data_IF_653096197713
#
_entry.id   IF_653096197713
#
_cell.length_a   1.000
_cell.length_b   1.000
_cell.length_c   1.000
_cell.angle_alpha   90.00
_cell.angle_beta   90.00
_cell.angle_gamma   90.00
#
_symmetry.space_group_name_H-M   'P 1'
#
loop_
_entity.id
_entity.type
_entity.pdbx_description
1 polymer ?
#
# COMPACT_ATOMS: atom_id res chain seq x y z
N UNK A 1 21.34 -6.36 -10.17
CA UNK A 1 20.44 -7.32 -9.85
C UNK A 1 19.44 -8.06 -10.83
N UNK A 2 18.88 -6.94 -11.46
CA UNK A 2 18.02 -7.05 -13.29
C UNK A 2 18.40 -8.28 -13.94
N UNK A 3 19.92 -7.89 -14.48
CA UNK A 3 20.51 -8.89 -15.47
C UNK A 3 20.99 -10.40 -15.04
N UNK A 4 20.75 -10.53 -13.37
CA UNK A 4 21.04 -11.63 -12.86
C UNK A 4 20.37 -13.08 -13.32
N UNK A 5 19.99 -13.18 -14.23
CA UNK A 5 19.30 -14.70 -15.11
C UNK A 5 18.53 -15.22 -13.72
N UNK A 6 19.44 -15.54 -12.27
CA UNK A 6 19.29 -16.48 -11.28
C UNK A 6 18.63 -15.47 -10.35
N UNK A 7 17.93 -14.34 -10.55
CA UNK A 7 17.17 -13.58 -10.01
C UNK A 7 16.10 -12.99 -10.56
N UNK A 8 14.61 -13.77 -9.92
CA UNK A 8 13.38 -12.92 -10.42
C UNK A 8 12.86 -12.15 -9.76
N UNK A 9 12.36 -11.01 -9.97
CA UNK A 9 12.10 -9.65 -9.35
C UNK A 9 10.39 -9.81 -9.44
N UNK A 10 9.71 -9.86 -8.30
CA UNK A 10 8.63 -9.64 -8.73
C UNK A 10 8.02 -8.45 -7.31
N UNK A 11 7.10 -7.53 -7.70
CA UNK A 11 6.58 -6.53 -7.15
C UNK A 11 5.12 -6.40 -7.11
N UNK A 12 4.26 -6.29 -6.43
CA UNK A 12 2.51 -6.12 -5.95
C UNK A 12 2.57 -4.71 -5.56
N UNK A 13 1.44 -4.32 -6.53
CA UNK A 13 1.02 -2.87 -6.46
C UNK A 13 -0.56 -3.24 -6.11
N UNK A 14 -1.30 -2.23 -5.17
CA UNK A 14 -2.89 -1.90 -4.58
C UNK A 14 -3.18 -0.95 -5.22
N UNK A 15 -3.87 -0.99 -5.11
CA UNK A 15 -5.12 0.26 -5.86
C UNK A 15 -4.65 1.71 -4.64
N UNK A 16 -4.28 2.84 -5.35
CA UNK A 16 -3.10 3.81 -4.38
C UNK A 16 -3.94 4.06 -3.12
N UNK A 17 -5.65 4.51 -3.38
CA UNK A 17 -5.94 5.29 -2.21
C UNK A 17 -6.59 4.19 -1.47
N UNK A 18 -6.75 2.55 -2.00
CA UNK A 18 -6.96 1.37 -0.92
C UNK A 18 -5.66 1.20 0.04
N UNK A 19 -4.62 1.39 -0.68
CA UNK A 19 -3.51 1.43 -0.10
C UNK A 19 -3.17 2.06 0.76
N UNK A 20 -3.49 3.42 0.79
CA UNK A 20 -3.51 5.07 1.58
C UNK A 20 -3.99 4.55 2.71
N UNK A 21 -5.68 4.33 3.21
CA UNK A 21 -6.81 3.87 3.63
C UNK A 21 -5.73 2.94 4.34
N UNK A 22 -5.96 1.64 4.09
CA UNK A 22 -5.38 0.37 4.80
C UNK A 22 -3.86 0.87 5.45
N UNK A 23 -3.23 1.53 5.17
CA UNK A 23 -1.68 2.11 5.87
C UNK A 23 -2.27 2.93 7.31
N UNK A 24 -3.12 4.00 6.70
CA UNK A 24 -3.83 5.00 7.67
C UNK A 24 -4.08 3.94 8.92
N UNK A 25 -5.08 3.15 8.63
CA UNK A 25 -5.64 2.55 9.89
C UNK A 25 -4.85 1.52 10.26
N UNK A 26 -3.93 0.72 9.94
CA UNK A 26 -2.85 0.85 10.52
C UNK A 26 -1.82 0.97 11.23
N UNK A 27 -1.53 2.01 10.71
CA UNK A 27 -0.88 2.85 11.71
C UNK A 27 -1.58 3.56 12.83
N UNK A 28 -2.74 3.79 13.23
CA UNK A 28 -3.37 4.69 13.87
C UNK A 28 -3.79 3.47 15.03
N UNK A 29 -4.03 2.04 14.59
CA UNK A 29 -4.37 0.49 14.92
C UNK A 29 -3.18 0.92 15.93
N UNK A 30 -2.14 0.83 15.82
CA UNK A 30 -1.11 0.22 16.32
C UNK A 30 -0.02 1.51 16.75
N UNK A 31 -0.79 3.15 16.66
CA UNK A 31 -0.45 3.89 17.86
C UNK A 31 0.61 4.68 16.99
N UNK A 32 0.92 4.15 15.71
CA UNK A 32 2.07 4.74 14.91
C UNK A 32 2.09 6.55 14.70
N UNK A 33 0.78 6.76 14.33
CA UNK A 33 0.40 8.15 14.11
C UNK A 33 -0.46 8.83 15.49
N UNK A 34 -0.42 9.95 15.22
CA UNK A 34 -1.35 11.28 16.02
C UNK A 34 -2.31 11.21 15.51
N UNK A 35 -2.14 11.02 14.01
CA UNK A 35 -3.57 11.27 13.03
C UNK A 35 -4.66 10.67 13.13
N UNK A 36 -5.88 11.43 13.13
CA UNK A 36 -7.02 10.60 13.58
C UNK A 36 -8.10 10.64 12.20
N UNK A 37 -7.36 10.99 11.54
CA UNK A 37 -8.72 11.53 10.00
C UNK A 37 -7.31 11.01 8.47
N UNK A 38 -8.12 10.84 7.98
CA UNK A 38 -7.61 10.49 6.71
C UNK A 38 -6.96 11.97 6.04
N UNK A 39 -7.41 12.87 6.20
CA UNK A 39 -7.27 14.30 6.07
C UNK A 39 -5.79 14.99 6.89
N UNK A 40 -5.91 14.35 8.47
CA UNK A 40 -4.87 14.69 8.85
C UNK A 40 -3.45 13.56 9.09
N UNK A 41 -3.67 12.66 7.87
CA UNK A 41 -2.47 11.72 7.63
C UNK A 41 -2.15 12.48 6.47
N UNK A 42 -3.08 12.48 5.42
CA UNK A 42 -1.23 12.62 4.83
C UNK A 42 -0.58 14.20 4.60
N UNK A 43 0.13 13.21 4.05
CA UNK A 43 1.60 14.62 4.84
C UNK A 43 1.98 14.68 6.04
N UNK A 44 1.10 13.95 6.84
CA UNK A 44 1.42 14.00 8.45
C UNK A 44 2.98 13.27 8.94
N UNK A 45 3.51 13.25 8.17
CA UNK A 45 4.64 12.55 8.67
C UNK A 45 6.15 13.03 7.67
N UNK A 46 7.21 13.23 8.09
CA UNK A 46 8.28 12.22 7.43
C UNK A 46 8.51 11.40 6.88
N UNK A 47 6.97 10.43 6.75
CA UNK A 47 7.58 8.78 5.65
C UNK A 47 6.89 9.11 4.73
N UNK A 48 7.52 8.86 3.45
CA UNK A 48 6.92 8.11 2.63
C UNK A 48 5.68 7.75 1.80
N UNK A 49 5.10 6.82 3.40
CA UNK A 49 4.07 6.22 3.64
C UNK A 49 2.84 6.76 3.25
N UNK A 50 2.94 8.24 3.68
CA UNK A 50 1.87 9.12 3.78
C UNK A 50 1.71 10.05 3.34
N UNK A 51 3.17 10.35 1.99
CA UNK A 51 3.35 11.62 1.40
C UNK A 51 2.30 11.19 -0.37
N UNK A 52 1.77 12.16 -1.04
CA UNK A 52 1.57 11.84 -2.14
C UNK A 52 2.61 11.24 -3.01
N UNK A 53 2.13 10.36 -4.11
CA UNK A 53 2.87 9.91 -5.18
C UNK A 53 3.72 8.81 -4.74
N UNK A 54 3.58 7.97 -3.56
CA UNK A 54 3.73 7.08 -2.92
C UNK A 54 4.80 5.88 -3.41
N UNK A 55 4.16 5.47 -4.84
CA UNK A 55 4.69 4.33 -5.72
C UNK A 55 5.67 5.22 -6.17
N UNK A 56 5.57 6.47 -7.13
CA UNK A 56 6.38 6.98 -8.02
C UNK A 56 7.76 7.45 -7.12
N UNK A 57 7.32 7.36 -5.88
CA UNK A 57 8.19 8.02 -4.84
C UNK A 57 9.54 6.57 -4.34
N UNK A 58 9.24 5.54 -4.25
CA UNK A 58 9.56 4.25 -3.46
C UNK A 58 10.45 3.82 -5.12
N UNK A 59 9.60 3.89 -5.91
CA UNK A 59 10.28 3.55 -7.43
C UNK A 59 11.27 4.29 -8.15
N UNK A 60 11.54 5.45 -8.49
CA UNK A 60 12.59 6.52 -8.48
C UNK A 60 13.90 6.65 -7.38
N UNK A 61 13.73 6.04 -6.35
CA UNK A 61 14.76 6.43 -4.98
C UNK A 61 14.22 7.99 -4.58
N UNK A 62 13.37 8.31 -4.64
CA UNK A 62 12.71 9.94 -3.62
C UNK A 62 12.25 9.81 -2.64
N UNK A 63 12.18 8.97 -2.10
CA UNK A 63 12.06 8.33 -0.58
C UNK A 63 12.25 9.67 0.45
N UNK A 64 11.54 10.09 1.07
CA UNK A 64 10.97 11.67 1.92
C UNK A 64 11.86 12.37 1.62
N UNK A 65 11.69 12.87 -0.22
CA UNK A 65 11.88 14.00 -0.82
C UNK A 65 11.04 14.76 -0.31
N UNK A 66 10.45 16.22 -0.07
CA UNK A 66 9.34 16.96 -0.03
C UNK A 66 8.93 17.38 -0.96
N UNK A 67 9.81 17.58 -1.80
CA UNK A 67 9.36 18.38 -3.41
C UNK A 67 8.49 17.14 -3.82
N UNK A 68 6.82 17.86 -5.04
CA UNK A 68 6.39 17.08 -5.49
C UNK A 68 7.01 16.21 -6.52
N UNK A 69 5.95 15.31 -6.50
CA UNK A 69 6.43 14.32 -7.68
C UNK A 69 6.39 14.93 -9.24
N UNK A 70 7.18 14.86 -10.16
CA UNK A 70 7.08 15.95 -11.50
C UNK A 70 7.69 14.60 -12.80
N UNK A 71 7.20 15.04 -13.79
CA UNK A 71 7.45 13.94 -14.84
C UNK A 71 8.85 13.21 -15.23
N UNK A 72 9.16 13.94 -14.59
CA UNK A 72 10.79 13.08 -14.24
C UNK A 72 10.83 11.77 -13.43
N UNK A 73 10.46 12.29 -12.40
CA UNK A 73 10.11 11.67 -11.13
C UNK A 73 9.65 10.03 -11.28
N UNK A 74 8.35 10.52 -12.13
CA UNK A 74 7.33 9.49 -12.63
C UNK A 74 7.85 8.72 -13.71
N UNK A 75 8.80 9.35 -14.95
CA UNK A 75 10.01 7.99 -15.89
C UNK A 75 10.64 7.19 -15.03
N UNK A 76 11.02 7.54 -14.32
CA UNK A 76 11.99 7.11 -13.37
C UNK A 76 11.35 6.07 -12.81
N UNK A 77 10.36 6.41 -12.06
CA UNK A 77 9.64 4.98 -11.21
C UNK A 77 9.32 4.27 -12.58
N UNK A 78 8.59 4.08 -14.00
CA UNK A 78 8.16 3.36 -14.37
C UNK A 78 9.31 2.73 -15.19
N UNK A 79 10.30 3.57 -15.60
CA UNK A 79 11.45 2.69 -15.89
C UNK A 79 11.64 1.60 -14.90
N UNK A 80 11.48 1.78 -13.57
CA UNK A 80 12.21 1.18 -12.69
C UNK A 80 11.27 -0.37 -12.16
N UNK A 81 10.32 0.15 -12.47
CA UNK A 81 8.89 -0.98 -12.39
C UNK A 81 8.81 -2.12 -13.52
N UNK A 82 9.57 -1.53 -14.93
CA UNK A 82 9.60 -2.06 -15.67
C UNK A 82 10.93 -3.42 -15.95
N UNK A 83 11.25 -3.00 -14.61
CA UNK A 83 12.90 -3.92 -14.35
C UNK A 83 12.13 -5.23 -13.46
N UNK A 84 11.27 -5.32 -13.28
CA UNK A 84 10.20 -6.56 -12.52
C UNK A 84 9.76 -7.57 -13.99
N UNK A 85 10.68 -8.35 -13.35
CA UNK A 85 10.04 -9.20 -14.26
C UNK A 85 8.47 -9.81 -14.26
N UNK A 86 7.90 -9.74 -12.88
CA UNK A 86 5.80 -9.97 -12.56
C UNK A 86 6.10 -8.55 -11.88
N UNK A 87 4.82 -7.71 -12.35
CA UNK A 87 4.23 -6.96 -11.67
C UNK A 87 2.57 -6.89 -11.43
N UNK A 88 1.91 -7.26 -10.29
CA UNK A 88 1.10 -8.06 -10.40
C UNK A 88 0.08 -6.95 -9.57
N UNK A 89 -1.01 -6.78 -9.64
CA UNK A 89 -2.09 -6.14 -8.78
C UNK A 89 -2.91 -6.85 -7.41
N UNK A 90 -2.47 -6.50 -6.36
CA UNK A 90 -3.26 -6.92 -4.92
C UNK A 90 -4.37 -7.52 -5.59
N UNK A 91 -5.18 -6.98 -5.96
CA UNK A 91 -6.75 -7.03 -6.14
C UNK A 91 -7.45 -7.92 -6.73
N UNK A 92 -6.77 -8.74 -7.79
CA UNK A 92 -6.89 -9.24 -9.03
C UNK A 92 -5.74 -10.38 -9.37
N UNK A 93 -4.30 -9.81 -9.45
CA UNK A 93 -2.94 -10.47 -9.79
C UNK A 93 -2.45 -11.80 -9.24
N UNK A 94 -2.90 -11.73 -8.22
CA UNK A 94 -2.02 -12.37 -7.19
C UNK A 94 -2.07 -13.92 -7.33
N UNK A 95 -3.30 -14.70 -7.72
CA UNK A 95 -3.49 -15.80 -7.67
C UNK A 95 -3.07 -15.89 -9.50
N UNK A 96 -2.53 -15.55 -9.99
CA UNK A 96 -2.22 -15.77 -11.48
C UNK A 96 -0.42 -15.78 -10.80
N UNK A 97 0.13 -15.51 -10.28
CA UNK A 97 1.64 -15.64 -9.84
C UNK A 97 1.98 -17.17 -9.47
N UNK A 98 1.46 -18.05 -8.62
CA UNK A 98 1.88 -19.00 -8.46
C UNK A 98 1.87 -20.03 -9.89
N UNK A 99 1.03 -19.76 -10.79
CA UNK A 99 1.08 -20.37 -12.31
C UNK A 99 2.16 -19.92 -13.05
N UNK A 100 2.47 -18.51 -12.80
CA UNK A 100 3.63 -17.85 -13.82
C UNK A 100 4.96 -18.18 -13.15
N UNK A 101 5.28 -18.46 -12.09
CA UNK A 101 6.37 -19.40 -11.76
C UNK A 101 6.43 -20.64 -11.03
N UNK A 102 5.54 -21.58 -11.44
CA UNK A 102 5.48 -22.71 -11.12
C UNK A 102 5.31 -23.06 -9.54
N UNK A 103 4.96 -22.34 -8.98
CA UNK A 103 4.74 -22.73 -7.55
C UNK A 103 3.72 -23.46 -6.91
N UNK A 104 3.98 -24.50 -6.29
CA UNK A 104 3.52 -25.05 -5.44
C UNK A 104 2.81 -24.86 -4.06
N UNK A 105 1.85 -23.62 -4.17
CA UNK A 105 1.36 -23.45 -2.87
C UNK A 105 0.03 -23.93 -2.34
N UNK A 106 0.66 -24.72 -0.74
CA UNK A 106 0.07 -25.26 -0.18
C UNK A 106 -1.39 -24.30 0.02
N UNK A 107 -2.35 -24.67 -0.07
CA UNK A 107 -3.94 -24.19 0.27
C UNK A 107 -3.67 -22.98 0.83
N UNK A 108 -4.59 -21.46 0.61
CA UNK A 108 -4.04 -20.84 0.94
C UNK A 108 -4.73 -20.65 2.63
N UNK A 109 -3.71 -20.35 3.75
CA UNK A 109 -4.65 -20.27 4.91
C UNK A 109 -5.35 -19.22 4.45
N UNK A 110 -6.45 -19.94 5.21
CA UNK A 110 -7.95 -18.65 5.15
C UNK A 110 -7.34 -17.16 5.54
N UNK A 111 -8.08 -16.32 4.77
CA UNK A 111 -7.57 -15.06 4.80
C UNK A 111 -8.22 -14.63 6.08
N UNK A 112 -7.32 -14.48 6.76
CA UNK A 112 -7.46 -14.63 8.52
C UNK A 112 -7.90 -13.37 8.24
N UNK A 113 -9.09 -13.13 8.75
CA UNK A 113 -10.21 -12.28 8.37
C UNK A 113 -9.27 -10.88 9.59
N UNK A 114 -8.92 -10.10 8.92
CA UNK A 114 -7.80 -9.19 9.88
C UNK A 114 -8.00 -8.90 11.32
N UNK A 115 -9.28 -8.92 11.75
CA UNK A 115 -9.58 -9.01 13.14
C UNK A 115 -10.61 -10.08 13.63
N UNK A 116 -10.45 -11.27 13.71
CA UNK A 116 -11.44 -12.17 14.14
C UNK A 116 -11.12 -12.46 15.66
N UNK A 117 -12.93 -12.80 16.36
CA UNK A 117 -12.58 -13.22 17.53
C UNK A 117 -11.41 -13.17 18.24
N UNK A 118 -10.42 -14.48 17.92
CA UNK A 118 -9.25 -14.69 18.67
C UNK A 118 -8.59 -13.68 18.59
N UNK A 119 -8.33 -12.92 17.13
CA UNK A 119 -7.37 -11.87 17.83
C UNK A 119 -7.77 -10.81 18.92
N UNK A 120 -8.81 -10.24 18.98
CA UNK A 120 -9.25 -9.40 19.85
C UNK A 120 -9.16 -10.35 21.29
N UNK A 121 -9.62 -11.50 21.41
CA UNK A 121 -8.60 -12.02 22.77
C UNK A 121 -7.32 -12.34 22.58
N UNK A 122 -6.80 -12.50 21.99
CA UNK A 122 -5.14 -12.27 21.92
C UNK A 122 -4.66 -11.12 22.27
N UNK A 123 -5.61 -9.49 21.83
CA UNK A 123 -4.65 -8.37 22.22
C UNK A 123 -5.08 -8.23 23.66
N UNK A 124 -6.83 -8.45 23.77
CA UNK A 124 -6.63 -8.51 25.83
C UNK A 124 -5.82 -9.46 26.47
N UNK A 125 -5.76 -10.59 25.78
CA UNK A 125 -4.60 -11.38 27.32
C UNK A 125 -3.08 -10.89 26.72
N UNK A 126 -2.75 -10.16 26.23
CA UNK A 126 -1.68 -9.22 25.62
C UNK A 126 -1.44 -8.20 26.51
N UNK A 127 -2.27 -7.44 27.14
CA UNK A 127 -2.53 -6.20 27.46
C UNK A 127 -2.63 -4.78 26.41
N UNK A 128 -2.73 -5.20 24.90
CA UNK A 128 -3.10 -4.32 23.89
C UNK A 128 -3.96 -3.65 23.96
N UNK A 129 -4.60 -2.94 25.31
CA UNK A 129 -6.23 -2.21 24.85
C UNK A 129 -5.74 -0.92 24.79
N UNK A 130 -4.99 -0.63 23.90
CA UNK A 130 -4.87 0.76 23.46
C UNK A 130 -5.43 0.10 21.77
N UNK A 131 -4.90 -0.51 21.20
CA UNK A 131 -5.56 -0.81 19.96
C UNK A 131 -6.97 -1.23 19.99
N UNK A 132 -7.69 -1.80 20.94
CA UNK A 132 -9.01 -2.01 21.20
C UNK A 132 -9.64 -0.83 21.23
N UNK A 133 -8.92 0.62 22.01
CA UNK A 133 -9.63 1.59 22.67
C UNK A 133 -9.80 2.32 20.78
N UNK A 134 -8.39 2.36 20.43
CA UNK A 134 -8.32 2.95 19.03
C UNK A 134 -9.30 2.69 17.91
N UNK A 135 -9.69 1.31 17.92
CA UNK A 135 -10.34 1.18 16.78
C UNK A 135 -11.74 1.21 17.10
N UNK A 136 -12.19 0.66 18.61
CA UNK A 136 -13.88 1.25 19.05
C UNK A 136 -13.98 3.16 18.51
N UNK A 137 -12.75 3.38 18.91
CA UNK A 137 -13.32 5.52 18.99
C UNK A 137 -13.03 5.06 17.53
N UNK A 138 -12.31 4.78 16.83
CA UNK A 138 -11.68 5.58 15.22
C UNK A 138 -12.41 3.90 14.39
N UNK A 139 -13.90 3.95 14.47
CA UNK A 139 -14.12 2.44 13.26
C UNK A 139 -13.33 2.26 11.75
N UNK A 140 -13.14 1.75 11.11
CA UNK A 140 -12.39 1.32 9.81
C UNK A 140 -14.02 2.22 9.22
N UNK A 141 -13.53 3.35 8.25
CA UNK A 141 -14.39 4.04 7.19
C UNK A 141 -13.87 4.10 5.65
N UNK A 142 -14.21 3.38 4.72
CA UNK A 142 -13.60 4.17 3.30
C UNK A 142 -13.43 5.24 3.51
N UNK A 143 -12.56 5.95 2.12
CA UNK A 143 -12.79 7.37 2.42
C UNK A 143 -13.94 7.65 1.35
N UNK A 144 -14.97 8.67 2.05
CA UNK A 144 -15.62 9.69 1.23
C UNK A 144 -15.26 10.09 -0.04
N UNK A 145 -16.30 10.28 -0.96
CA UNK A 145 -16.11 10.87 -2.19
C UNK A 145 -15.10 12.20 -2.52
N UNK A 146 -15.60 13.40 -1.95
CA UNK A 146 -14.80 14.32 -2.21
C UNK A 146 -13.32 14.29 -1.22
N UNK A 147 -12.88 13.71 -0.48
CA UNK A 147 -11.62 13.23 -0.07
C UNK A 147 -11.01 12.12 -1.37
N UNK A 148 -11.71 11.01 -1.80
CA UNK A 148 -11.25 10.35 -3.16
C UNK A 148 -11.07 11.15 -4.05
N UNK A 149 -12.06 12.07 -4.69
CA UNK A 149 -11.71 12.90 -5.74
C UNK A 149 -9.97 13.44 -5.49
N UNK A 150 -10.22 14.77 -4.95
CA UNK A 150 -9.33 15.12 -4.00
C UNK A 150 -7.86 14.38 -3.89
N UNK A 151 -7.59 13.22 -3.76
CA UNK A 151 -6.40 12.17 -3.12
C UNK A 151 -6.35 11.91 -4.71
N UNK A 152 -7.33 11.53 -5.32
CA UNK A 152 -6.98 10.83 -6.82
C UNK A 152 -5.88 12.17 -7.72
N UNK A 153 -6.72 13.16 -7.90
CA UNK A 153 -5.75 14.43 -8.25
C UNK A 153 -4.52 14.87 -7.95
N UNK A 154 -4.36 14.57 -6.74
CA UNK A 154 -3.15 14.96 -5.97
C UNK A 154 -1.77 13.82 -6.05
N UNK A 155 -2.73 12.72 -6.30
CA UNK A 155 -1.85 11.16 -6.72
C UNK A 155 -1.79 10.85 -8.12
N UNK A 156 -2.10 11.50 -9.28
CA UNK A 156 -2.49 11.39 -10.38
C UNK A 156 -1.00 10.38 -11.12
N UNK A 157 -0.27 10.49 -10.89
CA UNK A 157 0.80 9.77 -10.79
C UNK A 157 1.30 8.40 -10.59
N UNK A 158 0.68 8.36 -9.52
CA UNK A 158 0.47 6.87 -9.15
C UNK A 158 -0.82 6.30 -9.98
N UNK A 159 -1.67 7.22 -9.56
CA UNK A 159 -2.80 6.67 -10.80
C UNK A 159 -2.21 6.08 -12.01
N UNK A 160 -1.65 6.54 -12.77
CA UNK A 160 -0.88 6.13 -14.10
C UNK A 160 -0.30 5.06 -13.86
N UNK A 161 0.66 4.73 -13.09
CA UNK A 161 1.41 4.28 -12.59
C UNK A 161 1.05 2.91 -12.45
N UNK A 162 -0.15 3.39 -11.77
CA UNK A 162 -0.92 1.57 -11.36
C UNK A 162 -1.91 1.59 -12.07
N UNK A 163 -2.29 1.94 -13.10
CA UNK A 163 -2.91 1.66 -14.30
C UNK A 163 -2.17 0.85 -15.77
N UNK A 164 -1.00 1.33 -16.01
CA UNK A 164 -0.06 0.98 -16.75
C UNK A 164 0.76 -0.60 -16.70
N UNK A 165 -0.18 -1.37 -15.76
CA UNK A 165 -0.05 -2.37 -14.90
C UNK A 165 -1.02 -3.66 -16.05
N UNK A 166 -2.30 -3.03 -16.58
CA UNK A 166 -2.80 -3.38 -17.24
C UNK A 166 -2.90 -3.83 -18.91
N UNK A 167 -1.44 -2.74 -19.24
CA UNK A 167 -1.28 -2.92 -20.69
C UNK A 167 0.01 -3.56 -20.97
N UNK A 168 -0.06 -4.43 -19.98
CA UNK A 168 1.81 -5.59 -19.99
C UNK A 168 1.02 -6.74 -20.42
#
# INVERSE_FOLDING_TARGET
>A
LEADQRVCLITCLREPLARFVSNFYFDLYHGFTSATSLESYIGSRDRTISMHNYYCRILSGHQNDPLPVDAAIFTTAQQALNKFDHCVRLQDGIEQLPVALDWKIKAPRSPAASFGIRQIVSYLLRGKWKLLYFRWRYPYRPADCAFAEKFANDNHWDYQLFKSLNSS
#
